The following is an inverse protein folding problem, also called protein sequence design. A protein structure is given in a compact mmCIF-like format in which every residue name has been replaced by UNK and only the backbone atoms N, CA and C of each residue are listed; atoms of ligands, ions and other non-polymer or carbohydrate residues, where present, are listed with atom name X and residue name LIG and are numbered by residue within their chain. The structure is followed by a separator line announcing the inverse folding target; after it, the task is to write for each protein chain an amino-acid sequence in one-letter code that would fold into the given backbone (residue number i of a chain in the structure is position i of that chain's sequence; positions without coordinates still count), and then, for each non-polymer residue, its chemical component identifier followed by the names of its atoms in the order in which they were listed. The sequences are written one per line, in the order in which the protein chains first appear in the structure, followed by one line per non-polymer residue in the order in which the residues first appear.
data_IF_997094914581
#
_entry.id   IF_997094914581
#
_cell.length_a   1.000
_cell.length_b   1.000
_cell.length_c   1.000
_cell.angle_alpha   90.00
_cell.angle_beta   90.00
_cell.angle_gamma   90.00
#
_symmetry.space_group_name_H-M   'P 1'
#
loop_
_entity.id
_entity.type
_entity.pdbx_description
1 polymer ?
#
# COMPACT_ATOMS: atom_id res chain seq x y z
N UNK A 1 -41.98 -7.04 17.61
CA UNK A 1 -41.32 -7.73 16.10
C UNK A 1 -41.00 -6.49 15.09
N UNK A 2 -40.16 -5.82 15.13
CA UNK A 2 -39.25 -5.23 14.68
C UNK A 2 -38.02 -5.62 14.73
N UNK A 3 -37.23 -5.84 14.85
CA UNK A 3 -35.62 -5.86 14.99
C UNK A 3 -34.58 -4.96 13.88
N UNK A 4 -34.13 -4.17 13.96
CA UNK A 4 -33.19 -3.10 12.77
C UNK A 4 -32.45 -2.71 13.81
N UNK A 5 -31.18 -3.09 14.33
CA UNK A 5 -29.70 -2.76 14.24
C UNK A 5 -28.38 -2.50 13.36
N UNK A 6 -29.09 -2.27 11.94
CA UNK A 6 -28.20 -2.58 10.73
C UNK A 6 -27.51 -1.51 10.57
N UNK A 7 -27.11 -0.18 11.31
CA UNK A 7 -26.13 1.04 11.05
C UNK A 7 -24.90 0.10 12.25
N UNK A 8 -25.17 -0.85 12.97
CA UNK A 8 -24.21 -1.33 13.69
C UNK A 8 -23.21 -2.19 13.34
N UNK A 9 -23.68 -2.96 12.35
CA UNK A 9 -22.97 -3.55 11.73
C UNK A 9 -22.28 -2.95 10.75
N UNK A 10 -22.45 -2.36 10.01
CA UNK A 10 -21.64 -1.74 8.62
C UNK A 10 -20.84 -1.12 9.58
N UNK A 11 -20.47 -0.20 10.22
CA UNK A 11 -19.73 0.29 11.20
C UNK A 11 -18.61 -0.76 11.22
N UNK A 12 -19.03 -1.99 12.33
CA UNK A 12 -18.31 -3.06 12.32
C UNK A 12 -17.34 -3.56 11.10
N UNK A 13 -17.72 -4.14 10.35
CA UNK A 13 -17.89 -4.89 9.26
C UNK A 13 -16.78 -3.83 8.30
N UNK A 14 -16.63 -2.60 8.36
CA UNK A 14 -15.61 -1.21 8.27
C UNK A 14 -14.62 -1.28 8.93
N UNK A 15 -14.79 -1.25 10.05
CA UNK A 15 -14.03 -1.51 11.35
C UNK A 15 -12.64 -2.62 11.01
N UNK A 16 -13.39 -3.56 11.06
CA UNK A 16 -12.85 -4.94 11.25
C UNK A 16 -12.01 -5.27 9.58
N UNK A 17 -12.62 -4.09 8.53
CA UNK A 17 -11.59 -3.95 7.38
C UNK A 17 -10.25 -3.44 7.44
N UNK A 18 -10.56 -2.43 8.05
CA UNK A 18 -9.82 -1.12 8.21
C UNK A 18 -8.69 -2.05 9.22
N UNK A 19 -9.07 -2.32 10.31
CA UNK A 19 -7.97 -3.37 10.91
C UNK A 19 -7.01 -4.05 10.59
N UNK A 20 -8.00 -5.39 9.57
CA UNK A 20 -7.15 -6.31 8.26
C UNK A 20 -6.41 -5.10 7.69
N UNK A 21 -6.85 -4.19 7.03
CA UNK A 21 -6.10 -3.39 5.81
C UNK A 21 -4.72 -2.83 6.36
N UNK A 22 -4.55 -2.02 7.81
CA UNK A 22 -3.62 -1.95 8.63
C UNK A 22 -2.39 -3.09 9.23
N UNK A 23 -3.24 -4.71 9.39
CA UNK A 23 -2.54 -5.10 10.00
C UNK A 23 -1.27 -5.66 8.14
N UNK A 24 -2.11 -5.69 7.29
CA UNK A 24 -1.55 -6.13 6.02
C UNK A 24 -0.45 -5.12 5.97
N UNK A 25 -0.74 -3.77 5.89
CA UNK A 25 0.21 -2.76 5.80
C UNK A 25 1.52 -2.82 6.71
N UNK A 26 1.17 -3.36 8.25
CA UNK A 26 2.51 -3.69 8.91
C UNK A 26 3.19 -4.47 8.45
N UNK A 27 2.72 -6.04 7.60
CA UNK A 27 3.63 -6.87 7.86
C UNK A 27 3.94 -6.30 6.14
N UNK A 28 3.63 -5.47 5.08
CA UNK A 28 4.04 -5.12 3.61
C UNK A 28 4.81 -4.41 4.14
N UNK A 29 5.43 -3.40 5.23
CA UNK A 29 6.73 -2.71 5.67
C UNK A 29 6.97 -3.09 6.44
N UNK A 30 7.10 -4.33 7.08
CA UNK A 30 8.44 -5.33 7.17
C UNK A 30 8.89 -6.21 6.46
N UNK A 31 8.17 -6.48 5.57
CA UNK A 31 8.75 -7.12 4.66
C UNK A 31 9.51 -6.04 3.78
N UNK A 32 9.19 -4.94 3.00
CA UNK A 32 9.93 -4.26 2.53
C UNK A 32 10.89 -3.95 3.35
N UNK A 33 11.09 -3.14 4.42
CA UNK A 33 12.19 -2.42 5.26
C UNK A 33 13.06 -4.31 5.17
N UNK A 34 13.46 -5.52 4.85
CA UNK A 34 14.11 -6.88 5.21
C UNK A 34 14.88 -6.33 3.61
N UNK A 35 13.63 -6.49 2.68
CA UNK A 35 14.29 -6.25 0.91
C UNK A 35 15.53 -5.32 0.71
N UNK A 36 14.75 -4.51 1.63
CA UNK A 36 15.74 -2.71 1.39
C UNK A 36 16.75 -2.57 1.96
N UNK A 37 17.14 -3.76 3.55
CA UNK A 37 18.62 -4.32 4.04
C UNK A 37 19.64 -4.54 3.18
N UNK A 38 18.72 -5.61 2.61
CA UNK A 38 19.31 -6.79 1.42
C UNK A 38 19.36 -5.63 0.70
N UNK A 39 19.11 -5.17 -0.46
CA UNK A 39 19.38 -4.14 -1.29
C UNK A 39 20.39 -3.22 -0.79
N UNK A 40 20.26 -2.73 0.06
CA UNK A 40 21.15 -1.58 0.47
C UNK A 40 22.70 -1.99 0.86
N UNK A 41 22.89 -3.50 1.59
CA UNK A 41 24.09 -4.38 1.33
C UNK A 41 24.64 -4.45 0.30
N UNK A 42 24.03 -5.09 -0.64
CA UNK A 42 24.44 -5.44 -2.44
C UNK A 42 24.90 -3.77 -2.72
N UNK A 43 24.41 -2.89 -2.70
CA UNK A 43 24.30 -1.46 -2.93
C UNK A 43 26.13 -1.30 -2.88
N UNK A 44 26.18 -1.11 -1.37
CA UNK A 44 27.58 -0.62 -0.76
C UNK A 44 28.70 -1.58 -1.38
N UNK A 45 28.26 -3.42 -1.49
CA UNK A 45 29.64 -4.58 -2.00
C UNK A 45 29.61 -4.13 -3.41
N UNK A 46 28.88 -3.27 -4.76
CA UNK A 46 28.95 -2.91 -5.70
C UNK A 46 29.96 -1.76 -5.71
N UNK A 47 29.87 -1.13 -4.89
CA UNK A 47 30.08 0.22 -4.95
C UNK A 47 32.03 -0.06 -4.72
N UNK A 48 32.21 -0.96 -3.90
CA UNK A 48 33.54 -1.42 -3.12
C UNK A 48 33.89 -1.71 -3.88
N UNK A 49 33.51 -3.01 -4.94
CA UNK A 49 33.73 -3.70 -5.84
C UNK A 49 34.86 -3.13 -7.08
N UNK A 50 33.42 -1.64 -7.76
CA UNK A 50 33.77 -0.74 -8.43
C UNK A 50 35.27 0.10 -7.71
N UNK A 51 35.26 0.20 -7.00
CA UNK A 51 36.43 1.35 -6.63
C UNK A 51 37.80 0.29 -6.48
N UNK A 52 37.52 -0.97 -6.14
CA UNK A 52 38.62 -1.77 -6.87
C UNK A 52 38.62 -1.87 -8.11
N UNK A 53 38.35 -1.55 -8.97
CA UNK A 53 38.18 -1.13 -10.74
C UNK A 53 37.50 -2.46 -11.08
N UNK A 54 36.58 -3.40 -10.80
CA UNK A 54 35.80 -3.78 -11.18
C UNK A 54 34.67 -3.13 -12.15
N UNK A 55 34.33 -3.63 -13.78
CA UNK A 55 33.32 -2.74 -14.34
C UNK A 55 32.11 -3.41 -13.38
N UNK A 56 31.13 -2.30 -14.13
CA UNK A 56 29.55 -2.67 -13.89
C UNK A 56 28.80 -3.75 -14.68
N UNK A 57 29.47 -4.11 -15.65
CA UNK A 57 29.10 -5.13 -16.12
C UNK A 57 29.44 -6.34 -15.84
N UNK A 58 30.78 -6.95 -15.48
CA UNK A 58 30.99 -7.94 -14.86
C UNK A 58 30.54 -8.21 -13.22
N UNK A 59 30.47 -7.06 -12.61
CA UNK A 59 29.70 -6.87 -11.58
C UNK A 59 28.53 -7.89 -11.26
N UNK A 60 26.89 -7.21 -12.60
CA UNK A 60 25.99 -7.43 -12.94
C UNK A 60 26.14 -8.70 -13.11
N UNK A 61 26.93 -9.20 -14.28
CA UNK A 61 26.82 -10.42 -14.61
C UNK A 61 27.22 -11.42 -13.59
N UNK A 62 27.63 -11.55 -12.32
CA UNK A 62 28.61 -12.48 -11.65
C UNK A 62 27.35 -12.15 -10.63
N UNK A 63 25.94 -11.51 -10.67
CA UNK A 63 25.43 -11.30 -9.57
C UNK A 63 24.21 -12.57 -9.26
N UNK A 64 24.11 -13.32 -8.23
CA UNK A 64 23.18 -14.17 -7.83
C UNK A 64 21.95 -13.35 -7.49
N UNK A 65 20.48 -13.88 -8.23
CA UNK A 65 19.33 -13.03 -8.12
C UNK A 65 18.84 -13.40 -6.69
N UNK A 66 18.24 -12.33 -6.47
CA UNK A 66 17.29 -11.35 -7.10
C UNK A 66 17.85 -9.88 -7.50
N UNK A 67 18.23 -8.98 -8.24
CA UNK A 67 19.00 -8.09 -8.10
C UNK A 67 19.12 -6.85 -7.73
N UNK A 68 19.47 -5.97 -7.00
CA UNK A 68 18.99 -4.44 -6.25
C UNK A 68 17.54 -4.11 -7.24
N UNK A 69 17.59 -3.95 -8.53
CA UNK A 69 16.43 -3.54 -9.34
C UNK A 69 15.32 -3.86 -9.58
N UNK A 70 15.50 -5.38 -9.41
CA UNK A 70 14.23 -6.59 -9.07
C UNK A 70 13.48 -6.06 -7.72
N UNK A 71 14.64 -6.36 -6.58
CA UNK A 71 14.01 -5.75 -4.92
C UNK A 71 13.39 -4.91 -4.81
N UNK A 72 13.93 -3.29 -5.24
CA UNK A 72 13.06 -2.24 -5.32
C UNK A 72 11.87 -2.22 -6.16
N UNK A 73 11.92 -2.91 -7.16
CA UNK A 73 10.73 -3.02 -8.41
C UNK A 73 9.59 -3.66 -7.07
N UNK A 74 9.92 -4.81 -6.85
CA UNK A 74 8.68 -5.64 -5.65
C UNK A 74 8.28 -5.06 -4.57
N UNK A 75 9.50 -4.19 -3.97
CA UNK A 75 8.92 -3.44 -2.65
C UNK A 75 8.30 -2.46 -2.89
N UNK A 76 8.57 -1.19 -4.13
CA UNK A 76 7.31 -0.31 -4.38
C UNK A 76 6.09 -0.75 -4.72
N UNK A 77 5.45 -1.74 -5.39
CA UNK A 77 5.16 -2.21 -6.09
C UNK A 77 4.21 -3.16 -4.90
N UNK A 78 4.65 -3.60 -4.08
CA UNK A 78 4.24 -4.51 -2.62
C UNK A 78 3.30 -3.24 -1.66
N UNK A 79 4.17 -1.63 -1.23
CA UNK A 79 3.73 -0.37 -0.43
C UNK A 79 3.12 -0.08 -1.20
N UNK A 80 2.68 0.08 -2.70
CA UNK A 80 1.59 0.58 -3.46
C UNK A 80 0.20 -0.49 -3.35
N UNK A 81 0.30 -1.19 -3.20
CA UNK A 81 -0.72 -2.11 -3.03
C UNK A 81 -1.48 -2.03 -1.74
N UNK A 82 -0.43 -2.25 -0.47
CA UNK A 82 -1.03 -2.50 0.54
C UNK A 82 -1.00 -0.82 1.15
N UNK A 83 -0.33 0.39 0.79
CA UNK A 83 -1.10 1.64 0.94
C UNK A 83 -2.50 1.85 0.31
N UNK A 84 -2.70 1.34 -0.75
CA UNK A 84 -4.02 1.43 -1.41
C UNK A 84 -4.89 1.23 -0.61
N UNK A 85 -4.96 0.24 -0.29
CA UNK A 85 -5.61 -0.77 -0.10
C UNK A 85 -6.06 0.12 2.06
N UNK A 86 -5.09 0.47 2.54
CA UNK A 86 -5.31 1.43 3.86
C UNK A 86 -6.07 2.46 3.63
N UNK A 87 -5.64 3.16 2.63
CA UNK A 87 -6.07 4.63 2.10
C UNK A 87 -7.54 4.32 1.99
N UNK A 88 -8.07 3.82 1.12
CA UNK A 88 -9.07 2.95 1.19
C UNK A 88 -10.02 2.50 2.34
N UNK A 89 -9.63 2.01 3.27
CA UNK A 89 -10.49 1.38 3.88
C UNK A 89 -10.59 2.12 5.23
N UNK A 90 -9.14 2.89 5.21
CA UNK A 90 -9.62 4.13 6.70
C UNK A 90 -10.42 5.89 6.20
N UNK A 91 -10.37 5.48 5.08
CA UNK A 91 -11.37 6.82 4.36
C UNK A 91 -12.56 6.34 4.39
N UNK A 92 -12.74 5.09 4.23
CA UNK A 92 -14.38 4.44 3.99
C UNK A 92 -14.75 4.27 5.86
N UNK A 93 -13.78 3.99 6.50
CA UNK A 93 -14.41 3.96 7.93
C UNK A 93 -14.75 5.51 8.82
N UNK A 94 -13.58 6.05 8.07
CA UNK A 94 -14.10 7.58 9.02
C UNK A 94 -15.06 8.17 8.11
N UNK A 95 -15.36 8.14 6.84
CA UNK A 95 -16.64 8.75 6.44
C UNK A 95 -18.02 7.36 7.14
N UNK A 96 -18.09 6.42 7.46
CA UNK A 96 -18.67 5.79 8.08
C UNK A 96 -19.39 6.00 9.52
N UNK A 97 -17.82 6.76 10.21
CA UNK A 97 -18.48 7.43 11.26
C UNK A 97 -18.50 9.09 11.50
N UNK A 98 -19.16 9.55 10.31
CA UNK A 98 -19.39 10.39 9.93
C UNK A 98 -18.65 11.59 10.20
N UNK A 99 -17.23 11.70 9.42
CA UNK A 99 -16.62 12.35 8.92
C UNK A 99 -16.67 12.67 7.46
N UNK A 100 -16.87 14.19 7.29
CA UNK A 100 -17.17 14.78 5.91
C UNK A 100 -15.55 14.77 4.77
N UNK A 101 -16.16 14.66 3.69
CA UNK A 101 -15.04 14.08 2.73
C UNK A 101 -14.08 15.49 2.81
N UNK A 102 -14.30 16.51 3.02
CA UNK A 102 -13.64 17.98 3.11
C UNK A 102 -12.79 17.81 3.88
N UNK A 103 -13.01 17.07 5.81
CA UNK A 103 -12.56 16.75 6.89
C UNK A 103 -11.44 16.03 6.74
N UNK A 104 -11.47 14.81 5.82
CA UNK A 104 -11.15 13.64 5.30
C UNK A 104 -10.01 13.88 4.24
N UNK A 105 -9.91 14.83 3.58
CA UNK A 105 -9.32 15.29 2.32
C UNK A 105 -8.07 16.46 3.37
N UNK A 106 -8.54 17.22 3.99
CA UNK A 106 -7.71 17.37 5.18
C UNK A 106 -6.38 16.78 5.91
N UNK A 107 -7.01 15.76 6.51
CA UNK A 107 -6.76 14.50 7.20
C UNK A 107 -5.63 14.04 6.37
N UNK A 108 -6.27 13.55 5.10
CA UNK A 108 -4.79 12.93 3.94
C UNK A 108 -4.11 13.98 3.64
N UNK A 109 -4.16 15.09 3.36
CA UNK A 109 -3.26 16.19 2.84
C UNK A 109 -3.56 16.15 1.17
N UNK A 110 -4.25 15.23 0.38
CA UNK A 110 -5.30 14.86 -0.60
C UNK A 110 -6.52 15.61 -0.99
N UNK A 111 -6.67 16.25 -2.45
CA UNK A 111 -8.01 16.64 -3.18
C UNK A 111 -9.14 16.22 -2.31
N UNK A 112 -10.09 16.59 -2.25
CA UNK A 112 -11.43 16.41 -2.06
C UNK A 112 -12.11 15.20 -2.97
N UNK A 113 -11.73 15.07 -4.61
CA UNK A 113 -11.67 14.35 -5.40
C UNK A 113 -11.30 13.06 -5.48
N UNK A 114 -9.87 12.88 -4.82
CA UNK A 114 -9.22 11.73 -4.48
C UNK A 114 -9.82 10.67 -3.22
N UNK A 115 -10.67 11.67 -2.31
CA UNK A 115 -11.40 11.06 -1.23
C UNK A 115 -12.42 10.43 -2.04
N UNK A 116 -13.13 11.55 -2.41
CA UNK A 116 -14.61 11.07 -2.84
C UNK A 116 -14.32 9.44 -3.97
N UNK A 117 -13.19 9.41 -4.82
CA UNK A 117 -12.88 8.12 -5.99
C UNK A 117 -12.49 6.65 -4.36
N UNK A 118 -11.64 7.04 -3.26
CA UNK A 118 -12.03 6.13 -2.21
C UNK A 118 -12.84 5.73 -2.15
N UNK A 119 -13.86 6.73 -1.24
CA UNK A 119 -15.24 6.13 -0.74
C UNK A 119 -16.50 5.85 -1.98
N UNK A 120 -16.33 6.02 -3.23
CA UNK A 120 -16.86 5.67 -4.56
C UNK A 120 -16.51 4.89 -5.32
N UNK A 121 -15.34 4.57 -5.06
CA UNK A 121 -14.62 3.96 -6.59
C UNK A 121 -14.88 2.27 -6.60
N UNK A 122 -15.36 1.68 -5.16
CA UNK A 122 -16.14 0.39 -5.43
C UNK A 122 -17.46 0.26 -5.28
N UNK A 123 -18.17 1.32 -6.11
CA UNK A 123 -19.75 1.07 -6.81
C UNK A 123 -19.52 1.35 -8.11
N UNK A 124 -18.74 0.47 -8.52
CA UNK A 124 -19.10 0.08 -9.95
C UNK A 124 -19.44 -1.00 -10.14
N UNK A 125 -20.68 -1.33 -10.02
CA UNK A 125 -21.70 -2.39 -10.35
C UNK A 125 -21.35 -2.66 -11.85
N UNK A 126 -20.86 -3.85 -12.32
CA UNK A 126 -20.71 -3.77 -13.62
C UNK A 126 -21.68 -3.74 -14.55
N UNK A 127 -22.41 -2.78 -15.01
CA UNK A 127 -23.64 -2.70 -15.45
C UNK A 127 -23.77 -3.58 -17.18
N UNK A 128 -23.89 -4.37 -16.94
CA UNK A 128 -24.13 -5.60 -18.22
C UNK A 128 -24.76 -4.23 -19.58
N UNK A 129 -23.62 -4.85 -20.35
CA UNK A 129 -23.82 -4.44 -21.95
C UNK A 129 -23.57 -5.16 -23.24
N UNK A 130 -24.71 -5.29 -23.26
CA UNK A 130 -24.73 -6.18 -24.38
C UNK A 130 -23.61 -6.89 -25.24
#
# INVERSE_FOLDING_TARGET
MTDRPVSGGHLEERSAEARAALAELVTALDKSMEELRVARRRAVELSEQHDAGRSWTAMVAAESGPLIVERITVTLDTLSRSGSRWRRAQALVLHAEGVSINRIAALFRVTRQRISALINGGTRTVGAGR
#
